data_IF_495767624716
#
_entry.id   IF_495767624716
#
_cell.length_a   1.000
_cell.length_b   1.000
_cell.length_c   1.000
_cell.angle_alpha   90.00
_cell.angle_beta   90.00
_cell.angle_gamma   90.00
#
_symmetry.space_group_name_H-M   'P 1'
#
loop_
_entity.id
_entity.type
_entity.pdbx_description
1 polymer ?
#
# COMPACT_ATOMS: atom_id res chain seq x y z
N UNK A 1 -25.58 -0.80 -25.54
CA UNK A 1 -25.82 0.66 -24.67
C UNK A 1 -26.57 -0.10 -23.33
N UNK A 2 -25.47 -0.07 -22.73
CA UNK A 2 -25.66 -0.74 -21.11
C UNK A 2 -26.86 0.38 -20.35
N UNK A 3 -27.66 0.22 -19.66
CA UNK A 3 -28.81 1.18 -18.81
C UNK A 3 -27.53 1.47 -17.63
N UNK A 4 -27.84 2.61 -17.71
CA UNK A 4 -26.88 3.82 -16.41
C UNK A 4 -27.35 2.87 -14.63
N UNK A 5 -26.16 2.38 -13.83
CA UNK A 5 -26.60 1.20 -13.18
C UNK A 5 -26.96 2.77 -11.98
N UNK A 6 -27.75 2.62 -11.14
CA UNK A 6 -28.56 3.61 -10.44
C UNK A 6 -27.77 3.04 -8.94
N UNK A 7 -27.52 3.70 -8.08
CA UNK A 7 -27.32 2.98 -6.55
C UNK A 7 -27.98 3.80 -6.03
N UNK A 8 -28.18 3.93 -4.53
CA UNK A 8 -28.75 4.01 -3.63
C UNK A 8 -27.81 4.51 -2.51
N UNK A 9 -27.40 5.62 -2.09
CA UNK A 9 -26.17 5.98 -0.63
C UNK A 9 -26.28 5.90 0.41
N UNK A 10 -26.31 5.18 1.26
CA UNK A 10 -26.75 5.62 2.81
C UNK A 10 -25.36 6.29 3.86
N UNK A 11 -25.30 6.58 4.05
CA UNK A 11 -24.37 7.43 5.18
C UNK A 11 -25.16 6.67 6.79
N UNK A 12 -23.55 6.25 7.58
CA UNK A 12 -24.00 5.81 8.53
C UNK A 12 -24.63 6.23 9.66
N UNK A 13 -25.44 6.42 10.63
CA UNK A 13 -25.52 6.99 11.71
C UNK A 13 -24.47 7.62 12.15
N UNK A 14 -24.35 8.95 12.29
CA UNK A 14 -23.06 9.72 12.85
C UNK A 14 -21.99 10.60 11.73
N UNK A 15 -22.24 9.57 10.66
CA UNK A 15 -21.41 9.97 9.31
C UNK A 15 -22.09 10.79 8.04
N UNK A 16 -23.38 11.49 8.13
CA UNK A 16 -24.06 12.31 7.47
C UNK A 16 -23.48 13.29 6.75
N UNK A 17 -22.49 13.88 7.35
CA UNK A 17 -21.97 15.19 6.68
C UNK A 17 -20.99 14.54 5.47
N UNK A 18 -20.74 13.36 5.18
CA UNK A 18 -19.66 12.51 3.84
C UNK A 18 -20.66 12.69 3.07
N UNK A 19 -22.05 12.79 3.39
CA UNK A 19 -23.09 12.80 2.05
C UNK A 19 -23.29 14.75 1.98
N UNK A 20 -22.94 15.63 2.65
CA UNK A 20 -23.43 16.97 2.35
C UNK A 20 -22.99 17.82 1.22
N UNK A 21 -21.62 17.19 0.82
CA UNK A 21 -21.24 17.59 -0.28
C UNK A 21 -21.24 17.04 -1.49
N UNK A 22 -22.47 16.09 -1.61
CA UNK A 22 -22.27 14.95 -3.11
C UNK A 22 -24.16 16.21 -3.00
N UNK A 23 -23.79 16.68 -4.42
CA UNK A 23 -24.96 17.26 -5.06
C UNK A 23 -25.26 16.46 -6.47
N UNK A 24 -26.06 16.97 -7.50
CA UNK A 24 -26.48 16.61 -8.58
C UNK A 24 -25.19 16.88 -9.75
N UNK A 25 -24.98 16.12 -10.66
CA UNK A 25 -23.34 16.25 -11.86
C UNK A 25 -22.71 16.26 -10.88
N UNK A 26 -22.55 16.05 -9.56
CA UNK A 26 -21.35 15.52 -9.09
C UNK A 26 -20.47 14.70 -9.14
N UNK A 27 -19.42 14.37 -9.25
CA UNK A 27 -18.61 12.99 -10.12
C UNK A 27 -18.01 12.91 -9.08
N UNK A 28 -17.83 11.45 -7.81
CA UNK A 28 -16.64 10.98 -7.27
C UNK A 28 -16.47 9.52 -7.28
N UNK A 29 -15.42 9.05 -6.64
CA UNK A 29 -14.52 7.90 -6.41
C UNK A 29 -14.98 7.30 -5.55
N UNK A 30 -16.17 5.92 -5.72
CA UNK A 30 -15.99 5.44 -4.51
C UNK A 30 -15.09 4.05 -4.46
N UNK A 31 -13.87 3.49 -3.85
CA UNK A 31 -13.67 2.40 -3.36
C UNK A 31 -14.79 0.84 -3.51
N UNK A 32 -14.68 0.09 -4.78
CA UNK A 32 -15.31 -0.74 -4.11
C UNK A 32 -14.61 -1.65 -3.69
N UNK A 33 -14.92 -2.09 -2.21
CA UNK A 33 -14.48 -3.12 -0.99
C UNK A 33 -14.80 -4.71 -2.53
N UNK A 34 -13.76 -5.28 -2.88
CA UNK A 34 -13.87 -6.49 -3.38
C UNK A 34 -14.22 -7.59 -2.26
N UNK A 35 -15.13 -8.18 -1.79
CA UNK A 35 -15.35 -9.10 -0.87
C UNK A 35 -14.12 -10.24 -1.12
N UNK A 36 -13.29 -10.74 0.09
CA UNK A 36 -12.36 -11.66 -0.06
C UNK A 36 -13.11 -12.61 -0.67
N UNK A 37 -11.93 -12.89 -2.03
CA UNK A 37 -12.03 -13.72 -3.05
C UNK A 37 -11.90 -15.09 -2.10
N UNK A 38 -13.21 -16.01 -2.35
CA UNK A 38 -13.34 -17.52 -1.71
C UNK A 38 -11.44 -18.47 -1.74
N UNK A 39 -10.85 -18.24 -2.80
CA UNK A 39 -9.63 -18.91 -2.75
C UNK A 39 -8.33 -17.78 -2.44
N UNK A 40 -8.84 -16.46 -1.15
CA UNK A 40 -7.85 -15.57 -1.22
C UNK A 40 -8.09 -14.74 -0.12
N UNK A 41 -8.87 -15.42 0.88
CA UNK A 41 -9.32 -14.99 2.18
C UNK A 41 -8.53 -13.95 2.72
N UNK A 42 -7.45 -14.03 2.68
CA UNK A 42 -6.18 -12.63 2.83
C UNK A 42 -5.54 -11.68 1.84
N UNK A 43 -6.80 -11.20 1.24
CA UNK A 43 -6.17 -10.04 -0.07
C UNK A 43 -6.17 -8.83 0.14
N UNK A 44 -6.77 -8.68 1.29
CA UNK A 44 -6.73 -7.10 1.41
C UNK A 44 -5.25 -6.50 1.09
N UNK A 45 -4.78 -6.82 0.52
CA UNK A 45 -3.67 -5.96 -0.10
C UNK A 45 -2.41 -6.93 -1.05
N UNK A 46 -3.38 -6.78 -2.45
CA UNK A 46 -3.22 -7.52 -3.57
C UNK A 46 -2.09 -6.09 -4.30
N UNK A 47 -1.09 -6.29 -4.69
CA UNK A 47 -0.13 -4.97 -5.25
C UNK A 47 -0.31 -5.47 -6.63
N UNK A 48 -0.03 -4.72 -7.60
CA UNK A 48 -0.24 -4.92 -8.75
C UNK A 48 0.86 -5.37 -9.48
N UNK A 49 1.95 -4.91 -8.93
CA UNK A 49 3.36 -5.68 -9.23
C UNK A 49 4.18 -5.78 -7.65
N UNK A 50 4.20 -7.38 -7.46
CA UNK A 50 4.88 -7.75 -5.86
C UNK A 50 6.11 -8.39 -5.90
N UNK A 51 7.56 -7.62 -5.24
CA UNK A 51 8.41 -8.32 -5.08
C UNK A 51 8.30 -8.86 -3.87
N UNK A 52 9.05 -10.35 -3.19
CA UNK A 52 8.81 -10.47 -2.07
C UNK A 52 10.53 -11.57 -1.77
N UNK A 53 11.09 -11.10 -0.92
CA UNK A 53 11.99 -11.90 -0.68
C UNK A 53 13.18 -12.09 -0.93
N UNK A 54 13.50 -11.09 -2.27
CA UNK A 54 14.24 -11.06 -3.12
C UNK A 54 15.54 -9.83 -3.35
N UNK A 55 16.01 -9.79 -4.16
CA UNK A 55 17.03 -9.23 -4.35
C UNK A 55 18.15 -8.91 -5.81
N UNK A 56 18.16 -7.56 -6.01
CA UNK A 56 18.81 -6.74 -7.08
C UNK A 56 18.00 -6.91 -8.43
N UNK A 57 16.51 -6.75 -7.93
CA UNK A 57 15.82 -6.62 -8.70
C UNK A 57 15.00 -5.21 -9.24
N UNK A 58 15.22 -4.83 -11.02
CA UNK A 58 15.09 -3.98 -11.92
C UNK A 58 13.79 -4.17 -12.56
N UNK A 59 12.98 -2.86 -12.01
CA UNK A 59 11.55 -3.05 -13.17
C UNK A 59 11.56 -1.54 -13.99
N UNK A 60 11.86 -1.34 -15.21
CA UNK A 60 12.00 -0.35 -16.13
C UNK A 60 11.23 -0.02 -17.04
N UNK A 61 10.52 1.20 -17.49
CA UNK A 61 9.92 1.36 -18.42
C UNK A 61 8.43 0.77 -18.11
N UNK A 62 8.28 0.50 -17.38
CA UNK A 62 6.37 0.43 -17.16
C UNK A 62 5.57 1.19 -16.83
N UNK A 63 4.84 1.04 -17.04
CA UNK A 63 2.96 2.17 -16.98
C UNK A 63 1.73 1.27 -16.65
N UNK A 64 1.31 1.81 -15.47
CA UNK A 64 0.36 1.27 -14.95
C UNK A 64 -0.89 1.72 -14.63
N UNK A 65 -2.12 1.29 -15.09
CA UNK A 65 -3.32 2.60 -15.39
C UNK A 65 -4.41 2.24 -14.66
N UNK A 66 -5.13 2.69 -13.94
CA UNK A 66 -6.67 2.69 -13.31
C UNK A 66 -6.48 1.27 -12.33
N UNK A 67 -5.54 1.35 -11.61
CA UNK A 67 -5.24 0.00 -10.74
C UNK A 67 -6.26 -0.43 -9.38
N UNK A 68 -6.69 -1.24 -9.28
CA UNK A 68 -7.80 -1.68 -8.50
C UNK A 68 -6.88 -1.29 -6.29
N UNK A 69 -5.87 -1.58 -6.40
CA UNK A 69 -5.45 -1.74 -5.00
C UNK A 69 -4.07 -1.02 -4.76
N UNK A 70 -3.22 -1.38 -4.43
CA UNK A 70 -1.69 -1.17 -4.92
C UNK A 70 -0.97 -1.26 -6.09
N UNK A 71 -0.45 -0.31 -6.50
CA UNK A 71 0.75 -0.16 -7.62
C UNK A 71 1.74 -1.40 -7.21
N UNK A 72 2.92 -0.73 -6.81
CA UNK A 72 3.92 -1.57 -6.26
C UNK A 72 4.28 -1.86 -5.08
N UNK A 73 4.38 -2.78 -4.51
CA UNK A 73 5.14 -3.84 -3.09
C UNK A 73 6.32 -4.40 -3.30
N UNK A 74 6.51 -3.96 -2.02
CA UNK A 74 7.90 -5.31 -1.59
C UNK A 74 7.61 -5.22 -0.08
N UNK A 75 8.25 -6.19 0.12
CA UNK A 75 8.16 -7.21 1.34
C UNK A 75 9.31 -8.29 1.80
N UNK A 76 10.00 -7.86 2.58
CA UNK A 76 11.41 -8.48 3.07
C UNK A 76 12.45 -8.75 2.06
N UNK A 77 12.68 -7.75 1.14
CA UNK A 77 13.50 -7.82 -0.03
C UNK A 77 15.00 -7.69 0.91
N UNK A 78 15.74 -8.15 0.28
CA UNK A 78 17.29 -8.33 0.88
C UNK A 78 17.90 -7.66 0.47
N UNK A 79 18.11 -7.35 -0.88
CA UNK A 79 18.67 -6.95 -1.96
C UNK A 79 17.53 -5.92 -2.43
N UNK A 80 18.43 -4.52 -3.36
CA UNK A 80 18.17 -3.52 -4.23
C UNK A 80 16.79 -4.00 -4.60
N UNK A 81 15.92 -3.45 -4.84
CA UNK A 81 14.46 -3.42 -6.19
C UNK A 81 14.83 -1.82 -6.29
N UNK A 82 14.59 -1.56 -7.74
CA UNK A 82 14.80 -0.46 -8.62
C UNK A 82 13.42 -0.45 -9.59
N UNK A 83 13.29 0.65 -9.49
CA UNK A 83 11.95 0.90 -10.25
C UNK A 83 12.45 2.23 -10.79
N UNK A 84 12.28 2.41 -12.31
CA UNK A 84 13.35 3.36 -13.17
C UNK A 84 12.25 3.71 -14.34
N UNK A 85 12.06 5.19 -14.51
CA UNK A 85 11.02 5.57 -15.58
C UNK A 85 9.65 4.68 -15.24
N UNK A 86 8.93 4.16 -14.35
CA UNK A 86 7.75 3.67 -14.13
C UNK A 86 6.70 4.53 -13.90
N UNK A 87 5.39 4.85 -14.39
CA UNK A 87 4.43 5.33 -14.56
C UNK A 87 3.38 4.73 -13.49
N UNK A 88 2.38 5.50 -13.02
CA UNK A 88 0.85 5.25 -12.58
C UNK A 88 0.09 6.00 -12.51
N UNK A 89 -0.51 6.35 -13.36
CA UNK A 89 -1.56 7.00 -13.95
C UNK A 89 -3.14 6.74 -14.40
N UNK A 90 -3.73 7.70 -14.67
CA UNK A 90 -4.71 7.55 -15.37
C UNK A 90 -5.41 6.72 -16.69
N UNK A 91 -5.88 5.88 -17.33
CA UNK A 91 -6.24 5.39 -18.53
C UNK A 91 -6.27 6.84 -19.60
N UNK A 92 -5.79 6.45 -20.76
CA UNK A 92 -6.01 7.93 -21.72
C UNK A 92 -7.33 7.91 -21.92
N UNK A 93 -7.72 9.45 -22.62
CA UNK A 93 -9.42 9.26 -23.06
C UNK A 93 -10.48 8.67 -21.82
N UNK A 94 -10.28 8.88 -21.10
CA UNK A 94 -11.00 8.10 -19.96
C UNK A 94 -11.61 9.31 -19.03
N UNK A 95 -12.28 8.75 -18.29
CA UNK A 95 -13.03 9.60 -17.39
C UNK A 95 -12.54 9.12 -15.66
N UNK A 96 -11.91 8.33 -15.89
CA UNK A 96 -11.11 8.04 -14.77
C UNK A 96 -10.48 8.81 -13.57
N UNK A 97 -11.67 8.88 -12.23
CA UNK A 97 -11.53 9.91 -11.21
C UNK A 97 -9.52 9.52 -9.93
N UNK A 98 -9.47 8.75 -10.36
CA UNK A 98 -8.47 7.89 -9.42
C UNK A 98 -7.50 6.63 -10.48
N UNK A 99 -6.17 6.60 -10.06
CA UNK A 99 -5.42 5.84 -10.82
C UNK A 99 -5.05 4.57 -9.75
N UNK A 100 -5.64 4.58 -8.30
CA UNK A 100 -5.20 4.55 -7.48
C UNK A 100 -5.96 4.67 -6.11
N UNK A 101 -6.39 3.62 -5.33
CA UNK A 101 -7.61 3.78 -4.01
C UNK A 101 -6.79 3.80 -2.99
N UNK A 102 -5.39 3.27 -3.41
CA UNK A 102 -4.53 3.28 -2.20
C UNK A 102 -3.50 3.79 -2.53
N UNK A 103 -2.15 3.24 -1.90
CA UNK A 103 -0.59 3.64 -1.95
C UNK A 103 -0.18 3.26 -3.64
N UNK A 104 0.53 3.93 -4.22
CA UNK A 104 1.43 3.70 -5.25
C UNK A 104 2.43 2.96 -5.21
N UNK A 105 3.34 3.03 -4.10
CA UNK A 105 4.31 2.42 -3.82
C UNK A 105 4.14 1.71 -2.12
N UNK A 106 4.11 0.50 -1.60
CA UNK A 106 4.62 -0.03 -0.42
C UNK A 106 5.61 -0.90 -0.26
N UNK A 107 6.54 -0.80 0.52
CA UNK A 107 7.48 -1.15 0.94
C UNK A 107 7.99 -1.63 2.31
N UNK A 108 7.55 -3.10 2.39
CA UNK A 108 7.53 -3.61 4.12
C UNK A 108 8.79 -3.92 4.96
N UNK A 109 9.85 -4.17 5.76
CA UNK A 109 10.51 -4.60 6.53
C UNK A 109 11.84 -5.27 5.29
N UNK A 110 12.14 -4.35 4.47
CA UNK A 110 13.27 -4.36 3.58
C UNK A 110 14.38 -3.90 3.95
N UNK A 111 15.36 -5.06 3.97
CA UNK A 111 16.59 -4.37 4.55
C UNK A 111 17.20 -3.84 3.47
N UNK A 112 17.12 -2.93 2.25
CA UNK A 112 17.54 -2.12 1.39
C UNK A 112 16.26 -1.18 1.41
N UNK A 113 16.21 -0.08 1.09
CA UNK A 113 14.84 0.63 0.62
C UNK A 113 15.06 0.50 -0.57
N UNK A 114 13.93 0.92 -1.67
CA UNK A 114 13.43 1.22 -2.71
C UNK A 114 14.42 2.10 -3.58
N UNK A 115 15.04 1.79 -4.28
CA UNK A 115 15.32 3.34 -5.59
C UNK A 115 14.14 3.16 -6.48
N UNK A 116 14.21 4.78 -6.48
CA UNK A 116 12.90 5.23 -7.26
C UNK A 116 13.60 5.95 -8.20
N UNK A 117 13.75 6.27 -9.80
CA UNK A 117 14.14 6.98 -10.46
C UNK A 117 13.22 7.62 -12.10
N UNK A 118 12.87 8.36 -11.87
CA UNK A 118 12.54 9.11 -13.25
C UNK A 118 10.84 8.42 -12.90
N UNK A 119 10.22 8.03 -12.12
CA UNK A 119 9.30 7.80 -11.50
C UNK A 119 7.68 8.62 -11.41
N UNK A 120 6.53 8.42 -11.41
CA UNK A 120 5.61 9.13 -11.42
C UNK A 120 4.50 8.50 -10.77
N UNK A 121 3.96 8.59 -9.74
CA UNK A 121 2.80 8.28 -9.25
C UNK A 121 2.07 9.56 -9.47
N UNK A 122 0.40 9.39 -10.06
CA UNK A 122 -0.47 10.62 -9.71
C UNK A 122 -2.00 9.92 -9.60
N UNK A 123 -2.86 10.74 -9.19
CA UNK A 123 -4.35 10.67 -8.96
C UNK A 123 -4.54 9.36 -7.99
N UNK A 124 -3.74 9.43 -6.75
CA UNK A 124 -3.79 8.04 -5.74
C UNK A 124 -4.63 8.63 -5.16
N UNK A 125 -5.62 8.30 -3.89
CA UNK A 125 -6.78 8.64 -2.65
C UNK A 125 -5.73 7.99 -1.44
N UNK A 126 -4.33 7.59 -1.98
CA UNK A 126 -3.59 7.14 0.05
C UNK A 126 -2.16 7.60 -0.59
N UNK A 127 -1.10 7.24 -0.20
CA UNK A 127 0.12 7.91 -0.27
C UNK A 127 0.81 7.51 -1.28
N UNK A 128 1.65 8.12 -2.05
CA UNK A 128 2.53 7.97 -3.09
C UNK A 128 3.37 6.66 -2.58
N UNK A 129 4.06 6.68 -1.89
CA UNK A 129 4.89 6.19 -1.08
C UNK A 129 4.87 5.58 0.21
N UNK A 130 4.62 4.58 0.65
CA UNK A 130 4.65 3.93 2.14
C UNK A 130 6.24 3.20 2.38
N UNK A 131 7.01 3.29 3.38
CA UNK A 131 8.29 2.50 3.67
C UNK A 131 7.79 2.42 4.61
N UNK A 132 7.85 1.20 6.12
CA UNK A 132 7.30 1.17 6.62
C UNK A 132 8.32 0.01 7.31
N UNK A 133 8.42 -0.25 8.64
CA UNK A 133 8.59 -1.00 8.86
C UNK A 133 7.80 -1.60 10.23
N UNK A 134 7.53 -3.74 10.18
CA UNK A 134 6.67 -3.65 11.65
C UNK A 134 7.43 -3.57 12.80
N UNK A 135 6.83 -2.90 14.15
CA UNK A 135 7.64 -2.65 15.11
C UNK A 135 7.47 -4.51 15.94
N UNK A 136 8.66 -4.35 17.06
CA UNK A 136 8.62 -5.45 17.82
C UNK A 136 8.62 -4.43 19.39
N UNK A 137 7.45 -6.00 20.30
CA UNK A 137 7.33 -5.19 21.10
C UNK A 137 8.35 -5.94 22.29
N UNK A 138 9.10 -5.66 23.50
CA UNK A 138 9.33 -6.68 24.53
C UNK A 138 8.37 -7.07 25.02
N UNK A 139 8.19 -8.60 25.24
CA UNK A 139 7.02 -9.16 25.56
C UNK A 139 7.24 -9.75 26.66
N UNK A 140 8.64 -10.08 27.10
CA UNK A 140 9.37 -10.53 28.32
C UNK A 140 10.98 -10.23 28.62
N UNK A 141 11.18 -9.94 29.76
CA UNK A 141 12.86 -9.98 29.94
C UNK A 141 13.13 -11.32 31.10
N UNK A 142 14.29 -11.60 30.12
CA UNK A 142 14.54 -13.38 30.29
C UNK A 142 15.66 -13.43 31.23
N UNK A 143 15.89 -12.02 32.29
CA UNK A 143 17.30 -12.17 32.45
C UNK A 143 18.38 -12.05 31.81
N UNK A 144 19.75 -11.36 32.17
CA UNK A 144 20.84 -11.09 31.81
C UNK A 144 21.11 -10.52 30.00
N UNK A 145 20.12 -9.56 30.14
CA UNK A 145 19.96 -8.96 28.55
C UNK A 145 19.77 -9.45 27.78
N UNK A 146 18.97 -10.40 27.81
CA UNK A 146 18.28 -11.38 26.98
C UNK A 146 16.21 -11.26 27.04
N UNK A 147 15.80 -10.61 25.62
CA UNK A 147 14.70 -10.41 25.61
C UNK A 147 14.06 -11.30 25.07
N UNK A 148 12.61 -11.37 25.49
CA UNK A 148 11.56 -12.48 24.24
C UNK A 148 11.22 -11.32 23.42
N UNK A 149 11.10 -10.88 22.13
CA UNK A 149 10.61 -9.62 21.22
C UNK A 149 8.88 -10.48 21.21
N UNK A 150 8.29 -9.27 20.97
CA UNK A 150 6.64 -9.89 19.76
C UNK A 150 6.55 -9.23 18.36
N UNK A 151 6.54 -9.69 17.33
CA UNK A 151 6.63 -9.09 15.89
C UNK A 151 8.09 -9.27 15.82
N UNK A 152 8.19 -8.82 14.06
CA UNK A 152 9.51 -8.69 13.46
C UNK A 152 9.91 -10.23 13.55
N UNK A 153 10.82 -9.95 12.57
CA UNK A 153 11.80 -11.21 12.22
C UNK A 153 13.25 -10.66 11.96
N UNK A 154 14.30 -11.10 12.79
CA UNK A 154 15.39 -10.51 12.70
C UNK A 154 16.67 -11.50 12.38
N UNK A 155 17.35 -11.28 11.78
CA UNK A 155 18.58 -12.26 11.34
C UNK A 155 19.06 -12.21 12.56
N UNK A 156 20.46 -13.34 13.25
CA UNK A 156 21.53 -13.01 13.95
C UNK A 156 22.21 -12.42 13.67
N UNK A 157 22.65 -11.31 14.94
CA UNK A 157 23.38 -10.48 14.45
C UNK A 157 22.57 -8.69 14.29
N UNK A 158 21.43 -8.42 14.04
CA UNK A 158 20.95 -7.71 13.75
C UNK A 158 21.42 -6.71 15.01
N UNK A 159 21.28 -5.61 14.77
CA UNK A 159 21.26 -4.45 15.62
C UNK A 159 19.66 -3.81 15.71
N UNK A 160 19.20 -4.02 17.10
CA UNK A 160 18.19 -3.25 17.15
C UNK A 160 18.03 -2.39 18.08
N UNK A 161 17.03 -0.78 17.30
CA UNK A 161 17.31 0.57 18.99
C UNK A 161 16.48 -0.03 19.37
N UNK A 162 16.23 0.44 20.91
CA UNK A 162 15.09 0.38 21.73
C UNK A 162 14.66 1.59 22.07
N UNK A 163 13.09 2.06 21.88
CA UNK A 163 12.87 3.12 21.71
C UNK A 163 12.06 3.18 23.43
N UNK A 164 12.34 4.20 24.20
CA UNK A 164 11.84 4.26 25.19
C UNK A 164 10.22 5.41 25.69
N UNK A 165 9.34 5.18 25.88
CA UNK A 165 8.41 5.97 25.77
C UNK A 165 8.90 7.28 26.52
N UNK A 166 9.68 7.26 27.90
CA UNK A 166 9.61 8.49 28.24
C UNK A 166 11.11 9.25 28.50
N UNK A 167 11.52 9.09 27.17
CA UNK A 167 12.34 9.96 26.84
C UNK A 167 12.62 10.60 25.37
#
# INVERSE_FOLDING_TARGET
TETPRQYKIYAQKGYEWVLRDIRENTAFAMPVHQEPCKDWPNSNGVSTIGVTNSKDILFENITMRAIRILGMAGTGNVGKVTFKNCILTWRENSNDLISSWRDGSHFKNNKIGPTLDGCMWEGLLDDCINISTSPSFVKEELGGSKYRLHGGSYEKGAKLGVLYPDK
#
